data_IF_612168440929
#
_entry.id   IF_612168440929
#
_cell.length_a   1.000
_cell.length_b   1.000
_cell.length_c   1.000
_cell.angle_alpha   90.00
_cell.angle_beta   90.00
_cell.angle_gamma   90.00
#
_symmetry.space_group_name_H-M   'P 1'
#
loop_
_entity.id
_entity.type
_entity.pdbx_description
1 polymer ?
#
# COMPACT_ATOMS: atom_id res chain seq x y z
N UNK A 1 12.89 6.18 -26.83
CA UNK A 1 13.18 5.95 -25.24
C UNK A 1 11.31 6.44 -25.23
N UNK A 2 10.22 5.79 -25.10
CA UNK A 2 8.94 5.98 -24.81
C UNK A 2 9.05 6.78 -23.07
N UNK A 3 7.92 7.76 -24.06
CA UNK A 3 8.11 8.83 -23.04
C UNK A 3 6.11 8.09 -22.23
N UNK A 4 5.77 7.12 -22.98
CA UNK A 4 4.47 6.78 -22.40
C UNK A 4 4.21 5.00 -21.23
N UNK A 5 5.79 5.31 -21.10
CA UNK A 5 5.68 4.24 -19.62
C UNK A 5 5.12 5.02 -17.93
N UNK A 6 4.58 6.13 -18.50
CA UNK A 6 3.94 6.50 -16.82
C UNK A 6 3.05 5.83 -16.45
N UNK A 7 2.72 5.26 -15.45
CA UNK A 7 1.38 4.59 -15.00
C UNK A 7 0.13 5.47 -15.38
N UNK A 8 -0.74 4.99 -16.13
CA UNK A 8 -1.61 6.04 -16.49
C UNK A 8 -2.87 6.47 -15.18
N UNK A 9 -2.67 7.41 -14.44
CA UNK A 9 -3.92 7.51 -13.68
C UNK A 9 -5.55 6.97 -14.05
N UNK A 10 -5.40 7.08 -15.37
CA UNK A 10 -7.08 6.83 -16.07
C UNK A 10 -7.78 6.18 -15.13
N UNK A 11 -8.97 6.35 -14.38
CA UNK A 11 -10.25 5.42 -13.49
C UNK A 11 -9.35 5.18 -12.40
N UNK A 12 -8.24 4.95 -11.83
CA UNK A 12 -7.78 5.06 -10.89
C UNK A 12 -8.85 5.62 -9.40
N UNK A 13 -8.78 4.64 -8.10
CA UNK A 13 -9.25 5.27 -7.10
C UNK A 13 -8.11 5.33 -6.15
N UNK A 14 -7.75 6.78 -5.71
CA UNK A 14 -6.65 7.44 -4.99
C UNK A 14 -7.34 7.22 -3.54
N UNK A 15 -6.70 7.00 -2.56
CA UNK A 15 -6.83 7.03 -1.15
C UNK A 15 -5.61 8.19 -0.43
N UNK A 16 -5.63 9.13 0.09
CA UNK A 16 -4.56 10.16 0.25
C UNK A 16 -4.41 10.16 1.57
N UNK A 17 -3.69 9.70 1.92
CA UNK A 17 -2.84 8.97 3.30
C UNK A 17 -2.52 9.99 4.53
N UNK A 18 -1.31 11.09 3.80
CA UNK A 18 -0.83 12.00 3.99
C UNK A 18 -0.67 13.06 2.80
N UNK A 19 -1.08 14.70 3.29
CA UNK A 19 -0.68 15.81 2.56
C UNK A 19 -0.02 16.80 3.33
N UNK A 20 1.05 17.54 3.00
CA UNK A 20 1.96 18.70 3.67
C UNK A 20 2.57 19.27 2.50
N UNK A 21 2.99 20.50 2.56
CA UNK A 21 3.96 20.93 2.05
C UNK A 21 4.95 20.73 1.29
N UNK A 22 5.35 19.85 2.33
CA UNK A 22 6.62 18.37 1.25
C UNK A 22 6.47 17.71 0.50
N UNK A 23 4.38 17.39 0.41
CA UNK A 23 4.06 16.08 -0.34
C UNK A 23 2.93 15.85 -0.60
N UNK A 24 2.96 14.76 -1.39
CA UNK A 24 1.25 13.82 -0.62
C UNK A 24 1.61 12.55 -0.63
N UNK A 25 1.38 11.53 0.29
CA UNK A 25 1.26 10.26 -0.01
C UNK A 25 0.02 10.14 -0.11
N UNK A 26 -0.16 8.57 -1.07
CA UNK A 26 -0.78 8.35 -1.37
C UNK A 26 -1.03 6.94 -1.89
N UNK A 27 -1.93 6.25 -1.71
CA UNK A 27 -2.28 4.81 -2.64
C UNK A 27 -3.75 4.54 -3.60
N UNK A 28 -3.19 4.20 -5.05
CA UNK A 28 -4.39 3.27 -5.66
C UNK A 28 -4.75 2.15 -5.45
N UNK A 29 -6.35 1.98 -4.96
CA UNK A 29 -6.91 1.35 -4.22
C UNK A 29 -6.96 0.74 -5.39
N UNK A 30 -7.65 0.30 -6.51
CA UNK A 30 -8.26 -0.07 -7.73
C UNK A 30 -7.57 -0.86 -8.93
N UNK A 31 -5.96 -1.05 -8.63
CA UNK A 31 -5.40 -1.90 -9.49
C UNK A 31 -4.78 -3.30 -8.52
N UNK A 32 -5.66 -4.59 -9.11
CA UNK A 32 -5.11 -5.66 -8.42
C UNK A 32 -4.21 -5.51 -9.10
N UNK A 33 -3.30 -6.82 -8.47
CA UNK A 33 -2.29 -7.79 -9.36
C UNK A 33 -2.32 -9.21 -9.06
N UNK A 34 -1.87 -10.33 -9.96
CA UNK A 34 -1.69 -11.10 -9.84
C UNK A 34 -1.45 -11.75 -8.54
N UNK A 35 -0.93 -11.11 -7.66
CA UNK A 35 -0.26 -12.06 -6.18
C UNK A 35 -0.82 -11.63 -5.73
N UNK A 36 -1.69 -12.98 -4.90
CA UNK A 36 -2.14 -13.04 -3.36
C UNK A 36 -1.36 -12.59 -2.18
N UNK A 37 -2.01 -12.39 -1.20
CA UNK A 37 -1.84 -12.08 -0.15
C UNK A 37 -0.84 -12.72 0.60
N UNK A 38 -1.42 -14.09 0.39
CA UNK A 38 -0.92 -15.55 0.87
C UNK A 38 0.64 -15.64 0.06
N UNK A 39 1.31 -14.91 -0.79
CA UNK A 39 2.66 -14.91 -1.41
C UNK A 39 3.44 -14.14 -0.54
N UNK A 40 2.64 -13.64 0.45
CA UNK A 40 3.81 -12.94 1.62
C UNK A 40 3.65 -13.06 2.55
N UNK A 41 2.94 -14.34 2.56
CA UNK A 41 2.43 -14.50 4.62
C UNK A 41 3.38 -15.87 4.55
N UNK A 42 4.96 -15.56 3.81
CA UNK A 42 5.58 -16.37 3.74
C UNK A 42 6.18 -16.99 4.94
N UNK A 43 6.04 -16.06 6.66
CA UNK A 43 6.51 -16.47 8.10
C UNK A 43 5.70 -16.02 9.00
N UNK A 44 4.51 -14.91 8.74
CA UNK A 44 3.31 -14.44 9.81
C UNK A 44 2.18 -14.55 9.70
N UNK A 45 2.08 -15.78 10.30
CA UNK A 45 0.08 -16.50 10.49
C UNK A 45 -0.81 -15.10 10.80
N UNK A 46 0.12 -13.51 10.70
CA UNK A 46 -1.02 -12.24 10.63
C UNK A 46 -1.82 -12.00 9.42
N UNK A 47 -1.09 -13.06 8.56
CA UNK A 47 -2.36 -12.32 6.86
C UNK A 47 -2.98 -13.91 6.92
N UNK A 48 -3.20 -15.10 7.42
CA UNK A 48 -3.67 -15.85 6.92
C UNK A 48 -5.30 -15.94 6.35
N UNK A 49 -6.17 -15.04 7.50
CA UNK A 49 -7.22 -14.80 6.99
C UNK A 49 -7.57 -14.50 6.13
N UNK A 50 -6.62 -13.45 5.42
CA UNK A 50 -6.74 -12.83 4.33
C UNK A 50 -5.85 -13.27 2.87
N UNK A 51 -5.23 -14.69 3.02
CA UNK A 51 -4.64 -15.09 2.04
C UNK A 51 -5.01 -15.77 0.44
N UNK A 52 -6.53 -15.18 0.45
CA UNK A 52 -6.85 -16.11 -0.98
C UNK A 52 -7.15 -14.24 -1.45
N UNK A 53 -6.70 -13.53 -1.26
CA UNK A 53 -7.10 -12.16 -1.47
C UNK A 53 -5.84 -11.21 -2.28
N UNK A 54 -6.18 -10.90 -3.70
CA UNK A 54 -5.14 -10.04 -4.31
C UNK A 54 -4.50 -8.83 -3.44
N UNK A 55 -3.36 -8.47 -3.85
CA UNK A 55 -2.65 -7.78 -3.02
C UNK A 55 -2.89 -6.17 -4.69
N UNK A 56 -3.03 -5.14 -4.56
CA UNK A 56 -2.76 -3.92 -5.26
C UNK A 56 -1.76 -3.31 -4.96
N UNK A 57 -1.69 -3.07 -6.28
CA UNK A 57 0.02 -2.09 -6.57
C UNK A 57 -0.81 -0.11 -6.14
N UNK A 58 -0.13 0.06 -5.09
CA UNK A 58 -0.54 0.81 -4.46
C UNK A 58 -0.11 2.28 -5.59
N UNK A 59 0.76 2.04 -6.48
CA UNK A 59 1.71 3.01 -6.87
C UNK A 59 3.22 3.42 -6.90
N UNK A 60 3.90 3.99 -7.93
CA UNK A 60 4.90 4.59 -7.53
C UNK A 60 5.60 5.49 -6.36
N UNK A 61 6.48 5.45 -5.49
CA UNK A 61 7.00 5.86 -4.90
C UNK A 61 7.66 7.30 -5.41
N UNK A 62 7.53 8.47 -5.54
CA UNK A 62 7.71 9.34 -5.85
C UNK A 62 9.23 9.56 -5.92
N UNK A 63 10.14 10.49 -6.42
CA UNK A 63 11.30 10.12 -7.06
C UNK A 63 12.49 11.01 -5.79
N UNK A 64 11.60 11.44 -4.68
CA UNK A 64 11.90 12.39 -3.34
C UNK A 64 12.17 11.27 -2.18
N UNK A 65 11.67 10.33 -2.15
CA UNK A 65 11.71 9.56 -0.72
C UNK A 65 12.85 8.83 -1.07
N UNK A 66 14.14 8.56 -0.10
CA UNK A 66 15.03 7.75 0.29
C UNK A 66 14.75 6.92 0.89
N UNK A 67 13.67 5.88 0.36
CA UNK A 67 13.65 4.42 0.41
C UNK A 67 14.79 3.72 0.57
N UNK A 68 15.48 3.26 2.04
CA UNK A 68 16.88 2.47 1.75
C UNK A 68 17.25 1.36 0.46
N UNK A 69 17.94 1.79 0.53
CA UNK A 69 18.45 0.61 -1.33
C UNK A 69 18.84 -1.25 -0.48
N UNK A 70 18.96 -0.70 1.02
CA UNK A 70 18.93 -1.74 1.80
C UNK A 70 17.15 -2.61 2.37
N UNK A 71 15.79 -2.13 1.98
CA UNK A 71 14.64 -2.73 2.03
C UNK A 71 14.48 -3.10 0.68
N UNK A 72 14.76 -4.88 0.39
CA UNK A 72 14.19 -5.22 -0.79
C UNK A 72 12.90 -5.47 -1.07
N UNK A 73 12.08 -4.78 -0.47
CA UNK A 73 10.62 -4.86 -0.03
C UNK A 73 9.61 -3.06 0.07
N UNK A 74 9.00 -3.52 -1.36
CA UNK A 74 8.49 -2.23 -1.31
C UNK A 74 7.11 -2.28 -0.42
N UNK A 75 7.03 -0.65 0.21
CA UNK A 75 6.38 -1.06 1.92
C UNK A 75 5.22 -1.77 1.74
N UNK A 76 4.41 -2.66 2.18
CA UNK A 76 3.50 -2.60 1.96
C UNK A 76 2.07 -2.36 3.16
N UNK A 77 1.04 -1.69 2.42
CA UNK A 77 0.45 -0.76 3.35
C UNK A 77 -1.38 -1.99 3.36
N UNK A 78 -1.88 -2.28 4.23
CA UNK A 78 -3.31 -2.80 4.98
C UNK A 78 -4.41 -1.59 5.14
N UNK A 79 -5.88 -1.97 4.26
CA UNK A 79 -6.66 -0.79 4.92
C UNK A 79 -7.73 -1.87 5.52
N UNK A 80 -8.31 -1.40 6.30
CA UNK A 80 -9.12 -2.58 7.24
C UNK A 80 -10.25 -1.87 7.87
N UNK A 81 -11.24 -2.19 8.38
CA UNK A 81 -12.10 -2.23 9.42
C UNK A 81 -11.76 -2.55 10.42
N UNK A 82 -11.14 -2.95 10.73
CA UNK A 82 -11.06 -3.40 11.92
C UNK A 82 -9.94 -2.89 13.02
N UNK A 83 -10.41 -2.40 14.00
CA UNK A 83 -8.99 -1.09 15.22
C UNK A 83 -8.52 -1.96 15.62
N UNK A 84 -8.43 -3.45 16.14
CA UNK A 84 -7.81 -4.08 16.66
C UNK A 84 -6.32 -5.58 16.06
N UNK A 85 -6.38 -4.55 15.08
CA UNK A 85 -5.40 -4.93 14.48
C UNK A 85 -4.07 -3.97 15.07
N UNK A 86 -2.72 -4.48 15.98
CA UNK A 86 -1.54 -4.04 16.07
C UNK A 86 -0.89 -2.98 14.79
N UNK A 87 -0.59 -2.00 15.31
CA UNK A 87 0.21 -0.50 14.30
C UNK A 87 -0.91 -0.09 13.05
N UNK A 88 -1.80 -0.11 13.61
CA UNK A 88 -3.26 0.50 12.71
C UNK A 88 -3.19 1.78 13.01
N UNK A 89 -3.43 2.35 12.27
CA UNK A 89 -3.46 4.33 12.80
C UNK A 89 -5.09 4.28 11.53
N UNK A 90 -5.91 5.06 12.60
CA UNK A 90 -7.27 5.43 12.19
C UNK A 90 -7.57 6.77 10.88
N UNK A 91 -7.81 6.45 9.43
CA UNK A 91 -7.90 7.51 8.61
C UNK A 91 -9.31 8.16 8.42
N UNK A 92 -10.41 7.12 8.86
CA UNK A 92 -11.35 8.08 8.96
C UNK A 92 -12.38 6.96 9.97
N UNK A 93 -13.29 7.35 9.88
CA UNK A 93 -14.53 6.63 11.32
C UNK A 93 -14.67 5.46 10.65
N UNK A 94 -13.89 4.24 11.63
CA UNK A 94 -14.04 2.74 10.88
C UNK A 94 -12.79 2.66 10.24
N UNK A 95 -12.21 3.00 9.75
CA UNK A 95 -11.05 2.80 8.67
C UNK A 95 -9.87 2.74 8.98
N UNK A 96 -8.62 2.20 9.07
CA UNK A 96 -7.73 2.02 9.45
C UNK A 96 -6.45 1.39 8.48
N UNK A 97 -5.26 2.10 8.82
CA UNK A 97 -4.07 1.90 8.07
C UNK A 97 -2.97 1.71 8.64
N UNK A 98 -2.03 0.89 8.14
CA UNK A 98 -0.90 0.01 8.70
C UNK A 98 -0.03 -0.85 8.21
N UNK A 99 1.44 -0.67 7.65
CA UNK A 99 2.05 -1.79 6.91
C UNK A 99 3.88 -1.40 7.68
N UNK A 100 4.44 -2.21 7.01
CA UNK A 100 5.74 -2.53 7.40
C UNK A 100 7.05 -1.44 7.71
N UNK A 101 6.22 -0.24 7.49
CA UNK A 101 7.17 1.02 7.47
C UNK A 101 7.19 2.04 8.97
N UNK A 102 6.02 1.99 9.66
CA UNK A 102 5.64 2.21 11.10
C UNK A 102 6.37 1.82 12.28
#
# INVERSE_FOLDING_TARGET
LDSDMRPSLHRAVILILDASPAGVTALVLNRPTPILVSALAGETGRYQAFGDNVLHAGGELGAGDTTPASSPLLPIYWLHSCEWLPEARELARGTFAGGDSE
#
